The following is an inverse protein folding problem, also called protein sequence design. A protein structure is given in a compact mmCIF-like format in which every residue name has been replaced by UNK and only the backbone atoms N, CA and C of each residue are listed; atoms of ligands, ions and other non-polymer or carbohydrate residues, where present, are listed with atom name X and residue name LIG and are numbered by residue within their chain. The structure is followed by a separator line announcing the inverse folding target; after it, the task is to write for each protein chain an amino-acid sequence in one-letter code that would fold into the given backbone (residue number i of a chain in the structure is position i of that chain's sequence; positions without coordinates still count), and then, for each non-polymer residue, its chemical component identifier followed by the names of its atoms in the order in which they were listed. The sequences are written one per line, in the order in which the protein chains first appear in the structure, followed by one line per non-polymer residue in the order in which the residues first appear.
data_IF_383430466074
#
_entry.id   IF_383430466074
#
_cell.length_a   1.000
_cell.length_b   1.000
_cell.length_c   1.000
_cell.angle_alpha   90.00
_cell.angle_beta   90.00
_cell.angle_gamma   90.00
#
_symmetry.space_group_name_H-M   'P 1'
#
loop_
_entity.id
_entity.type
_entity.pdbx_description
1 polymer ?
#
# COMPACT_ATOMS: atom_id res chain seq x y z
N UNK A 1 10.17 -16.24 -1.54
CA UNK A 1 10.48 -14.79 -2.07
C UNK A 1 11.06 -14.36 -3.50
N UNK A 2 10.81 -13.53 -3.88
CA UNK A 2 11.50 -12.87 -5.17
C UNK A 2 11.86 -11.79 -5.39
N UNK A 3 13.33 -11.65 -5.58
CA UNK A 3 13.78 -9.99 -5.37
C UNK A 3 14.21 -9.87 -7.41
N UNK A 4 12.89 -8.67 -7.69
CA UNK A 4 13.76 -8.00 -8.88
C UNK A 4 14.64 -6.64 -8.43
N UNK A 5 16.09 -6.98 -8.90
CA UNK A 5 16.78 -5.71 -8.71
C UNK A 5 16.57 -4.84 -9.60
N UNK A 6 16.48 -3.35 -10.13
CA UNK A 6 16.06 -2.69 -11.12
C UNK A 6 17.21 -1.24 -10.49
N UNK A 7 17.43 -0.41 -12.04
CA UNK A 7 17.94 0.95 -12.38
C UNK A 7 18.52 1.76 -11.34
N UNK A 8 16.77 1.94 -11.12
CA UNK A 8 16.03 3.50 -10.61
C UNK A 8 14.35 3.22 -10.55
N UNK A 9 13.90 5.02 -10.22
CA UNK A 9 12.72 4.67 -9.67
C UNK A 9 11.37 4.71 -10.44
N UNK A 10 12.42 4.78 -12.23
CA UNK A 10 11.42 4.21 -13.37
C UNK A 10 11.56 3.42 -13.73
N UNK A 11 12.57 2.42 -14.08
CA UNK A 11 12.91 1.23 -14.03
C UNK A 11 12.09 0.57 -12.89
N UNK A 12 11.70 0.51 -11.78
CA UNK A 12 11.48 0.16 -10.50
C UNK A 12 9.78 0.03 -11.03
N UNK A 13 9.33 0.91 -11.25
CA UNK A 13 8.18 1.14 -11.35
C UNK A 13 7.56 0.67 -12.64
N UNK A 14 7.94 0.67 -13.67
CA UNK A 14 7.88 0.01 -15.07
C UNK A 14 7.79 -1.72 -14.45
N UNK A 15 8.83 -2.57 -13.84
CA UNK A 15 8.60 -3.63 -13.17
C UNK A 15 7.59 -3.85 -11.91
N UNK A 16 7.57 -2.79 -11.39
CA UNK A 16 5.96 -3.24 -10.42
C UNK A 16 4.36 -3.02 -11.18
N UNK A 17 4.43 -2.05 -12.28
CA UNK A 17 3.66 -2.67 -13.29
C UNK A 17 3.62 -3.93 -13.77
N UNK A 18 4.41 -4.15 -14.14
CA UNK A 18 4.35 -6.11 -15.05
C UNK A 18 4.14 -6.59 -13.97
N UNK A 19 4.35 -6.91 -13.13
CA UNK A 19 3.27 -7.10 -11.84
C UNK A 19 2.22 -7.18 -11.49
N UNK A 20 1.88 -6.22 -11.68
CA UNK A 20 0.36 -5.69 -11.89
C UNK A 20 -0.56 -6.05 -13.11
N UNK A 21 0.28 -6.08 -13.90
CA UNK A 21 -0.47 -5.98 -15.29
C UNK A 21 -0.23 -7.47 -15.45
N UNK A 22 -0.10 -8.34 -15.16
CA UNK A 22 0.17 -10.14 -15.05
C UNK A 22 -1.21 -10.28 -14.18
N UNK A 23 -1.05 -10.02 -13.22
CA UNK A 23 -2.23 -9.98 -11.84
C UNK A 23 -4.24 -10.05 -12.78
N UNK A 24 -3.70 -8.54 -13.36
CA UNK A 24 -5.23 -8.11 -14.42
C UNK A 24 -5.04 -8.62 -15.69
N UNK A 25 -4.89 -8.85 -16.30
CA UNK A 25 -4.49 -10.15 -17.29
C UNK A 25 -4.66 -11.51 -16.81
N UNK A 26 -4.15 -12.14 -16.29
CA UNK A 26 -4.35 -13.58 -15.79
C UNK A 26 -5.94 -14.01 -14.93
N UNK A 27 -5.87 -13.00 -14.21
CA UNK A 27 -7.08 -12.37 -13.30
C UNK A 27 -8.10 -11.43 -13.34
N UNK A 28 -8.73 -11.20 -14.61
CA UNK A 28 -9.65 -9.97 -14.78
C UNK A 28 -10.51 -9.39 -13.75
N UNK A 29 -11.13 -10.55 -12.64
CA UNK A 29 -11.69 -10.12 -11.56
C UNK A 29 -11.04 -9.71 -10.32
N UNK A 30 -10.00 -9.52 -10.49
CA UNK A 30 -9.02 -9.63 -9.28
C UNK A 30 -9.07 -8.42 -8.13
N UNK A 31 -8.72 -8.82 -7.03
CA UNK A 31 -9.09 -7.40 -6.02
C UNK A 31 -7.47 -7.37 -5.87
N UNK A 32 -7.23 -5.89 -5.71
CA UNK A 32 -5.96 -5.24 -5.97
C UNK A 32 -5.90 -4.71 -4.36
N UNK A 33 -5.00 -4.85 -3.61
CA UNK A 33 -4.48 -4.29 -2.61
C UNK A 33 -3.56 -2.78 -2.87
N UNK A 34 -4.09 -1.78 -2.46
CA UNK A 34 -3.30 -0.53 -3.33
C UNK A 34 -2.80 -0.06 -1.96
N UNK A 35 -1.68 0.69 -2.32
CA UNK A 35 -1.11 2.01 -1.55
C UNK A 35 -1.06 3.29 -2.31
N UNK A 36 -0.79 4.14 -1.07
CA UNK A 36 -0.61 5.22 -1.70
C UNK A 36 0.98 6.03 -1.48
N UNK A 37 1.04 7.25 -1.32
CA UNK A 37 2.72 7.83 -1.14
C UNK A 37 3.44 8.19 -2.33
N UNK A 38 4.62 8.60 -2.37
CA UNK A 38 5.16 8.55 -3.61
C UNK A 38 5.99 7.45 -4.51
N UNK A 39 5.59 6.47 -3.46
CA UNK A 39 6.31 4.85 -4.27
C UNK A 39 5.71 4.35 -5.42
N UNK A 40 4.87 4.44 -5.14
CA UNK A 40 3.57 3.88 -6.24
C UNK A 40 3.57 4.46 -7.54
N UNK A 41 3.48 6.02 -7.52
CA UNK A 41 2.99 6.93 -8.60
C UNK A 41 3.58 6.57 -10.21
N UNK A 42 5.03 6.21 -10.05
CA UNK A 42 5.05 5.65 -11.40
C UNK A 42 4.65 4.49 -11.52
N UNK A 43 4.37 3.68 -10.88
CA UNK A 43 3.53 2.44 -10.83
C UNK A 43 2.75 2.64 -11.67
N UNK A 44 1.75 3.58 -11.23
CA UNK A 44 0.04 3.50 -11.13
C UNK A 44 0.39 4.50 -13.04
N UNK A 45 1.34 5.31 -13.18
CA UNK A 45 1.34 6.20 -14.38
C UNK A 45 1.68 4.98 -15.49
N UNK A 46 2.64 4.04 -15.07
CA UNK A 46 3.06 3.06 -16.31
C UNK A 46 1.23 1.86 -16.51
N UNK A 47 0.71 1.59 -15.75
CA UNK A 47 -0.86 1.13 -15.78
C UNK A 47 -1.62 1.93 -16.53
N UNK A 48 -1.97 3.21 -16.41
CA UNK A 48 -2.58 4.24 -17.32
C UNK A 48 -2.12 4.49 -18.55
N UNK A 49 -0.82 3.80 -18.93
CA UNK A 49 -0.41 4.32 -20.14
C UNK A 49 -0.60 2.87 -21.35
N UNK A 50 -0.32 1.45 -20.11
CA UNK A 50 -0.88 0.57 -20.38
C UNK A 50 -2.85 0.52 -21.10
N UNK A 51 -3.44 0.43 -19.98
CA UNK A 51 -4.90 1.04 -19.77
C UNK A 51 -5.34 1.93 -21.13
N UNK A 52 -4.55 2.92 -21.45
CA UNK A 52 -4.32 3.83 -22.91
C UNK A 52 -3.99 2.84 -24.14
N UNK A 53 -3.37 2.36 -24.44
CA UNK A 53 -2.39 2.13 -25.41
C UNK A 53 -3.72 0.38 -25.84
N UNK A 54 -4.67 -0.21 -24.87
CA UNK A 54 -5.31 -1.17 -25.13
C UNK A 54 -4.96 -2.53 -24.52
N UNK A 55 -3.39 -2.56 -23.42
CA UNK A 55 -3.42 -3.42 -23.38
C UNK A 55 -3.91 -3.94 -22.25
N UNK A 56 -4.58 -3.89 -21.11
CA UNK A 56 -4.88 -3.52 -19.74
C UNK A 56 -6.79 -3.03 -19.90
N UNK A 57 -7.13 -3.77 -19.01
CA UNK A 57 -8.97 -4.13 -18.83
C UNK A 57 -9.00 -4.00 -17.09
N UNK A 58 -9.25 -2.88 -16.94
CA UNK A 58 -10.11 -2.62 -15.23
C UNK A 58 -11.56 -2.59 -15.04
N UNK A 59 -12.24 -2.96 -15.87
CA UNK A 59 -13.67 -2.71 -15.98
C UNK A 59 -14.32 -3.74 -14.89
N UNK A 60 -13.61 -4.94 -14.60
CA UNK A 60 -13.91 -6.06 -13.57
C UNK A 60 -13.31 -5.98 -12.23
N UNK A 61 -12.44 -5.41 -12.32
CA UNK A 61 -11.20 -5.14 -11.13
C UNK A 61 -11.84 -4.42 -9.98
N UNK A 62 -11.43 -4.95 -8.67
CA UNK A 62 -11.95 -4.52 -7.57
C UNK A 62 -10.45 -3.90 -6.88
N UNK A 63 -10.67 -2.71 -6.06
CA UNK A 63 -9.94 -2.63 -4.89
C UNK A 63 -9.91 -2.52 -3.77
N UNK A 64 -8.97 -2.66 -2.94
CA UNK A 64 -8.91 -2.10 -1.40
C UNK A 64 -7.67 -1.15 -0.79
N UNK A 65 -7.81 -0.29 -0.15
CA UNK A 65 -6.45 0.69 0.01
C UNK A 65 -6.28 0.36 1.54
N UNK A 66 -4.80 0.46 1.75
CA UNK A 66 -4.25 -0.15 3.04
C UNK A 66 -4.95 1.04 4.52
N UNK A 67 -5.17 2.21 3.33
CA UNK A 67 -5.49 3.22 4.85
C UNK A 67 -6.18 4.55 4.21
N UNK A 68 -6.45 5.24 5.66
CA UNK A 68 -6.78 6.12 4.86
C UNK A 68 -6.76 7.14 6.60
N UNK A 69 -6.68 8.81 5.99
CA UNK A 69 -6.43 9.45 7.47
C UNK A 69 -7.96 9.58 7.75
N UNK A 70 -8.02 9.22 9.54
CA UNK A 70 -9.41 9.56 10.02
C UNK A 70 -9.39 11.16 10.51
N UNK A 71 -10.58 11.71 10.35
CA UNK A 71 -11.10 13.30 10.30
C UNK A 71 -10.70 13.93 8.88
N UNK A 72 -10.21 13.05 7.46
CA UNK A 72 -10.66 13.68 6.38
C UNK A 72 -11.82 13.51 5.86
N UNK A 73 -12.72 13.90 4.75
CA UNK A 73 -13.36 14.23 3.74
C UNK A 73 -12.95 13.70 2.65
N UNK A 74 -13.32 12.59 1.55
CA UNK A 74 -13.25 11.95 0.92
C UNK A 74 -12.76 12.82 -0.67
N UNK A 75 -13.42 13.91 -0.58
CA UNK A 75 -13.12 15.52 -1.39
C UNK A 75 -11.56 16.16 -1.29
N UNK A 76 -11.09 15.93 0.18
CA UNK A 76 -10.16 16.99 0.80
C UNK A 76 -8.92 15.87 -0.23
N UNK A 77 -8.01 17.14 -0.73
CA UNK A 77 -6.74 17.14 -1.37
C UNK A 77 -5.90 16.14 -1.07
N UNK A 78 -5.70 15.64 0.25
CA UNK A 78 -4.80 14.89 1.12
C UNK A 78 -5.50 13.87 1.37
N UNK A 79 -6.29 13.71 1.43
CA UNK A 79 -7.45 12.57 1.67
C UNK A 79 -6.29 11.23 0.42
N UNK A 80 -6.64 10.17 0.62
CA UNK A 80 -5.67 8.88 -0.08
C UNK A 80 -7.17 8.77 -0.48
N UNK A 81 -8.15 8.80 -0.51
CA UNK A 81 -9.42 8.55 -1.78
C UNK A 81 -9.22 9.65 -2.76
N UNK A 82 -8.50 10.82 -2.30
CA UNK A 82 -8.52 12.01 -3.50
C UNK A 82 -7.09 11.15 -4.22
N UNK A 83 -5.89 10.98 -3.74
CA UNK A 83 -4.86 10.94 -3.80
C UNK A 83 -4.89 9.28 -4.86
N UNK A 84 -5.81 8.62 -4.76
CA UNK A 84 -5.98 7.35 -5.65
C UNK A 84 -6.87 7.83 -7.28
N UNK A 85 -7.92 8.95 -6.84
CA UNK A 85 -8.76 9.01 -8.09
C UNK A 85 -7.98 9.82 -8.31
N UNK A 86 -6.79 10.84 -8.34
CA UNK A 86 -5.94 11.42 -8.99
C UNK A 86 -4.66 11.43 -9.89
N UNK A 87 -4.16 10.09 -9.12
CA UNK A 87 -3.27 9.20 -9.59
C UNK A 87 -3.46 7.75 -10.22
N UNK A 88 -4.84 7.46 -10.28
CA UNK A 88 -4.74 6.10 -11.09
C UNK A 88 -6.76 5.92 -11.41
N UNK A 89 -7.84 6.17 -10.46
CA UNK A 89 -8.88 5.44 -11.14
C UNK A 89 -9.35 7.04 -12.20
N UNK A 90 -9.70 7.92 -11.78
CA UNK A 90 -9.98 8.61 -13.33
C UNK A 90 -9.04 8.27 -14.58
N UNK A 91 -8.30 7.68 -14.85
CA UNK A 91 -7.76 7.71 -16.04
C UNK A 91 -7.48 5.99 -16.75
N UNK A 92 -8.55 4.98 -15.74
CA UNK A 92 -8.88 3.81 -15.85
C UNK A 92 -10.12 3.53 -16.06
N UNK A 93 -10.48 2.39 -16.69
CA UNK A 93 -11.86 1.94 -16.97
C UNK A 93 -12.77 1.30 -15.53
N UNK A 94 -11.71 1.33 -14.12
CA UNK A 94 -12.39 1.05 -13.11
C UNK A 94 -13.66 1.36 -12.48
N UNK A 95 -14.74 0.45 -12.31
CA UNK A 95 -15.74 0.71 -11.76
C UNK A 95 -15.49 1.43 -10.68
N UNK A 96 -15.54 2.94 -9.80
CA UNK A 96 -15.81 3.34 -8.90
C UNK A 96 -16.11 2.70 -7.41
N UNK A 97 -17.92 2.09 -7.79
CA UNK A 97 -18.46 1.28 -7.11
C UNK A 97 -17.43 -0.11 -6.51
N UNK A 98 -16.46 -0.42 -7.78
CA UNK A 98 -15.46 -1.02 -7.05
C UNK A 98 -14.01 -0.80 -6.09
N UNK A 99 -14.46 0.57 -6.08
CA UNK A 99 -13.42 0.77 -5.35
C UNK A 99 -13.65 0.75 -3.94
N UNK A 100 -12.82 0.43 -2.99
CA UNK A 100 -12.97 0.64 -1.52
C UNK A 100 -11.96 1.26 -1.16
N UNK A 101 -12.02 2.19 0.05
CA UNK A 101 -10.63 2.44 1.09
C UNK A 101 -11.66 3.17 2.15
N UNK A 102 -11.04 2.99 3.73
CA UNK A 102 -11.77 3.10 5.37
C UNK A 102 -12.58 4.76 5.05
N UNK A 103 -13.65 4.87 4.96
CA UNK A 103 -14.22 5.72 5.25
C UNK A 103 -13.81 6.67 6.49
N UNK A 104 -13.22 7.67 6.40
CA UNK A 104 -12.11 8.97 6.91
C UNK A 104 -13.08 9.11 7.91
N UNK A 105 -14.15 9.76 7.35
CA UNK A 105 -15.25 10.54 8.30
C UNK A 105 -16.42 9.25 9.06
N UNK A 106 -16.15 8.34 9.44
CA UNK A 106 -16.75 7.86 10.65
C UNK A 106 -15.96 7.94 11.59
N UNK A 107 -16.58 8.64 12.98
CA UNK A 107 -16.01 8.55 13.95
C UNK A 107 -15.91 7.52 15.07
N UNK A 108 -16.59 6.73 14.94
CA UNK A 108 -16.46 5.49 15.53
C UNK A 108 -15.54 4.55 15.03
N UNK A 109 -14.61 4.19 15.40
CA UNK A 109 -13.43 3.51 14.96
C UNK A 109 -13.43 2.04 15.09
N UNK A 110 -14.20 1.22 15.72
CA UNK A 110 -14.95 0.05 15.37
C UNK A 110 -15.99 -0.08 14.59
N UNK A 111 -16.45 0.58 14.77
CA UNK A 111 -17.41 0.72 13.44
C UNK A 111 -16.74 0.56 12.19
N UNK A 112 -16.10 1.43 11.91
CA UNK A 112 -15.75 1.49 10.36
C UNK A 112 -14.89 0.17 10.57
N UNK A 113 -13.55 -0.03 11.39
CA UNK A 113 -12.85 -1.25 11.27
C UNK A 113 -14.17 -2.25 10.79
N UNK A 114 -14.18 -2.82 11.60
CA UNK A 114 -15.45 -3.77 11.71
C UNK A 114 -15.93 -4.18 9.85
N UNK A 115 -16.72 -2.61 9.29
CA UNK A 115 -17.01 -2.38 7.71
C UNK A 115 -15.93 -2.87 6.96
N UNK A 116 -14.71 -2.51 7.48
CA UNK A 116 -13.96 -2.19 5.87
C UNK A 116 -13.28 -3.60 5.94
N UNK A 117 -13.25 -4.46 7.41
CA UNK A 117 -13.02 -6.01 7.56
C UNK A 117 -13.92 -7.01 6.71
N UNK A 118 -14.88 -6.38 7.00
CA UNK A 118 -16.05 -6.89 6.14
C UNK A 118 -16.32 -6.94 4.55
N UNK A 119 -15.79 -5.45 3.96
CA UNK A 119 -16.10 -5.55 2.86
C UNK A 119 -14.83 -6.31 1.90
N UNK A 120 -13.64 -6.30 2.68
CA UNK A 120 -11.90 -7.16 2.58
C UNK A 120 -12.99 -8.77 2.38
N UNK A 121 -13.45 -9.16 3.41
CA UNK A 121 -14.08 -10.38 3.32
C UNK A 121 -14.99 -11.02 2.73
N UNK A 122 -16.01 -9.62 2.25
CA UNK A 122 -17.18 -10.22 0.91
C UNK A 122 -16.84 -9.93 -0.07
N UNK A 123 -15.24 -9.63 -0.94
CA UNK A 123 -14.47 -9.93 -2.26
C UNK A 123 -13.62 -11.27 -1.89
N UNK A 124 -13.97 -11.82 -1.01
CA UNK A 124 -12.91 -13.00 -0.97
C UNK A 124 -11.10 -12.84 -0.77
N UNK A 125 -10.95 -11.80 0.09
CA UNK A 125 -9.81 -11.57 0.07
C UNK A 125 -8.70 -10.53 -1.06
N UNK A 126 -7.57 -9.95 -0.79
CA UNK A 126 -6.77 -9.59 -1.72
C UNK A 126 -5.99 -10.70 -2.61
N UNK A 127 -6.43 -10.72 -4.08
CA UNK A 127 -5.14 -11.30 -5.03
C UNK A 127 -3.94 -10.54 -4.84
N UNK A 128 -3.28 -9.36 -5.14
CA UNK A 128 -2.39 -8.75 -4.46
C UNK A 128 -2.32 -8.03 -3.91
N UNK A 129 -1.70 -7.88 -3.09
CA UNK A 129 -1.26 -6.54 -1.99
C UNK A 129 -0.10 -6.15 -2.76
N UNK A 130 -0.22 -4.54 -2.57
CA UNK A 130 0.84 -3.52 -3.25
C UNK A 130 1.39 -2.81 -1.48
N UNK A 131 2.57 -3.07 -1.62
CA UNK A 131 3.48 -2.25 -0.23
C UNK A 131 4.40 -1.60 -0.36
N UNK A 132 4.67 -0.32 0.52
CA UNK A 132 5.42 0.50 0.41
C UNK A 132 6.19 0.09 1.27
N UNK A 133 7.73 0.53 2.16
CA UNK A 133 8.58 0.45 3.10
C UNK A 133 8.33 1.37 3.75
N UNK A 134 7.87 1.83 5.31
CA UNK A 134 8.50 3.29 5.66
C UNK A 134 10.32 2.48 6.45
N UNK A 135 10.35 4.38 6.69
CA UNK A 135 11.83 4.22 7.03
C UNK A 135 11.73 3.25 8.64
N UNK A 136 11.27 2.87 9.42
CA UNK A 136 11.28 2.43 10.62
C UNK A 136 10.47 0.60 10.81
N UNK A 137 10.65 0.80 8.91
CA UNK A 137 9.72 -0.91 8.68
C UNK A 137 8.53 -1.11 8.40
N UNK A 138 7.55 0.06 8.89
CA UNK A 138 6.11 -0.14 9.15
C UNK A 138 5.71 -0.36 7.26
N UNK A 139 4.64 -1.21 7.41
CA UNK A 139 3.74 -1.47 6.91
C UNK A 139 2.26 -1.02 6.46
N UNK A 140 1.52 0.05 5.66
CA UNK A 140 0.57 0.43 5.94
C UNK A 140 0.74 1.57 7.08
N UNK A 141 0.05 1.69 8.41
CA UNK A 141 0.17 2.94 9.46
C UNK A 141 0.53 1.33 10.43
N UNK A 142 1.27 0.29 9.98
CA UNK A 142 1.40 -0.65 11.33
C UNK A 142 2.72 -0.39 11.56
N UNK A 143 2.83 0.52 12.26
CA UNK A 143 4.64 1.21 12.87
C UNK A 143 5.15 0.01 13.89
N UNK A 144 6.31 0.65 14.47
CA UNK A 144 6.85 -0.39 15.39
C UNK A 144 6.24 -0.64 16.59
N UNK A 145 5.54 -1.90 17.26
CA UNK A 145 4.66 -2.05 18.38
C UNK A 145 5.62 -3.81 19.38
N UNK A 146 4.76 -3.94 20.30
CA UNK A 146 5.12 -4.89 21.19
C UNK A 146 4.67 -6.18 20.60
N UNK A 147 3.61 -6.23 19.92
CA UNK A 147 2.70 -7.24 19.32
C UNK A 147 2.48 -6.69 17.26
N UNK A 148 2.17 -7.52 16.89
CA UNK A 148 1.48 -7.83 15.37
C UNK A 148 0.16 -7.28 15.67
N UNK A 149 -0.64 -6.01 14.61
CA UNK A 149 -1.76 -6.00 15.22
C UNK A 149 -2.65 -6.48 13.93
N UNK A 150 -3.46 -7.27 14.26
CA UNK A 150 -4.26 -8.17 13.29
C UNK A 150 -5.21 -7.63 12.00
N UNK A 151 -6.41 -7.25 12.49
CA UNK A 151 -7.20 -6.72 11.67
C UNK A 151 -6.81 -5.20 11.24
N UNK A 152 -8.22 -4.36 10.45
CA UNK A 152 -7.93 -3.33 10.50
C UNK A 152 -8.03 -2.47 11.93
N UNK A 153 -7.46 -1.43 12.05
CA UNK A 153 -7.67 -0.86 13.52
C UNK A 153 -7.00 0.56 13.05
N UNK A 154 -7.67 1.39 13.97
CA UNK A 154 -7.43 2.73 14.33
C UNK A 154 -5.98 2.85 14.94
N UNK A 155 -4.94 4.00 14.45
CA UNK A 155 -3.83 3.53 14.64
C UNK A 155 -3.40 5.63 15.23
N UNK A 156 -3.13 5.94 16.50
CA UNK A 156 -2.12 7.16 16.33
C UNK A 156 -1.43 7.31 15.73
N UNK A 157 -1.17 8.21 15.04
CA UNK A 157 0.59 8.70 13.89
C UNK A 157 1.32 9.35 15.11
N UNK A 158 2.31 8.96 14.67
CA UNK A 158 3.72 8.58 15.73
C UNK A 158 3.93 10.25 14.99
N UNK A 159 4.98 11.28 16.03
CA UNK A 159 5.23 12.58 15.71
C UNK A 159 5.99 12.33 14.30
N UNK A 160 7.16 11.39 14.16
CA UNK A 160 7.97 11.06 13.08
C UNK A 160 6.95 11.32 11.75
N UNK A 161 6.37 10.52 11.58
CA UNK A 161 5.11 10.41 10.61
C UNK A 161 4.27 11.59 10.19
N UNK A 162 3.88 12.13 11.29
CA UNK A 162 3.52 13.81 10.93
C UNK A 162 3.95 14.86 10.57
N UNK A 163 5.52 14.67 11.14
CA UNK A 163 6.45 15.12 10.74
C UNK A 163 6.57 15.33 9.22
N UNK A 164 6.97 13.81 8.96
CA UNK A 164 7.15 13.68 7.55
C UNK A 164 5.96 14.12 6.75
N UNK A 165 4.52 13.89 6.91
CA UNK A 165 3.53 14.39 6.33
C UNK A 165 3.26 15.75 6.31
N UNK A 166 3.88 16.31 7.44
CA UNK A 166 2.85 18.44 7.44
C UNK A 166 3.41 18.97 5.85
N UNK A 167 4.55 18.47 4.86
CA UNK A 167 4.82 18.73 3.73
C UNK A 167 3.79 18.86 2.43
N UNK A 168 2.68 17.98 3.06
CA UNK A 168 1.36 18.18 1.96
C UNK A 168 0.35 19.20 2.62
N UNK A 169 0.16 19.38 3.84
CA UNK A 169 -0.56 20.05 4.78
C UNK A 169 -0.15 21.86 4.74
N UNK A 170 -1.20 22.64 5.04
CA UNK A 170 -0.81 23.78 5.16
C UNK A 170 0.24 24.34 6.19
N UNK A 171 -0.20 23.68 7.32
CA UNK A 171 0.73 23.48 8.42
C UNK A 171 0.42 21.91 9.43
N UNK A 172 1.51 21.83 10.32
CA UNK A 172 1.76 20.43 11.19
C UNK A 172 0.17 19.97 11.96
N UNK A 173 -0.66 20.95 12.55
CA UNK A 173 -1.63 21.11 12.85
C UNK A 173 -2.69 20.27 11.68
N UNK A 174 -3.07 20.78 10.80
CA UNK A 174 -3.92 20.14 9.97
C UNK A 174 -3.51 19.14 9.78
N UNK A 175 -2.26 18.04 9.96
CA UNK A 175 -2.25 16.73 9.82
C UNK A 175 -2.96 16.35 10.64
N UNK A 176 -3.90 15.57 9.99
CA UNK A 176 -4.02 13.97 10.76
C UNK A 176 -3.71 13.52 12.05
N UNK A 177 -4.49 12.93 13.20
CA UNK A 177 -3.88 12.47 14.59
C UNK A 177 -3.87 10.99 14.24
N UNK A 178 -4.78 10.55 13.45
CA UNK A 178 -5.16 9.13 13.59
C UNK A 178 -5.64 8.52 12.08
N UNK A 179 -5.21 7.07 11.74
CA UNK A 179 -5.74 6.78 10.71
C UNK A 179 -6.92 5.53 10.62
N UNK A 180 -7.12 5.24 9.69
CA UNK A 180 -7.22 3.47 10.08
C UNK A 180 -6.80 2.81 9.09
N UNK A 181 -5.83 1.52 9.14
CA UNK A 181 -5.24 1.30 8.81
C UNK A 181 -5.53 -0.62 8.55
N UNK A 182 -5.19 -1.24 7.43
CA UNK A 182 -5.26 -2.34 7.28
C UNK A 182 -4.34 -3.46 8.45
N UNK A 183 -4.93 -4.39 9.00
CA UNK A 183 -3.85 -4.98 10.09
C UNK A 183 -3.21 -6.12 9.34
N UNK A 184 -1.64 -6.40 10.11
CA UNK A 184 -1.06 -7.38 9.63
C UNK A 184 -1.59 -8.93 9.15
N UNK A 185 -2.45 -9.23 9.78
CA UNK A 185 -3.41 -10.85 9.30
C UNK A 185 -3.83 -10.45 8.00
N UNK A 186 -4.51 -9.73 7.55
CA UNK A 186 -4.88 -9.11 6.16
C UNK A 186 -4.19 -8.94 5.12
N UNK A 187 -3.22 -8.13 5.58
CA UNK A 187 -2.01 -8.44 4.71
C UNK A 187 -1.54 -9.75 4.24
N UNK A 188 -1.20 -9.75 5.49
CA UNK A 188 -0.50 -11.44 5.36
C UNK A 188 -1.11 -12.51 4.50
N UNK A 189 -3.16 -12.41 4.76
CA UNK A 189 -3.49 -13.22 3.83
C UNK A 189 -3.59 -12.73 2.54
N UNK A 190 -3.27 -11.78 1.75
CA UNK A 190 -3.39 -11.71 0.50
C UNK A 190 -2.62 -12.71 -0.16
N UNK A 191 -3.13 -13.02 -1.60
CA UNK A 191 -2.24 -14.40 -2.16
C UNK A 191 -0.91 -13.85 -3.05
N UNK A 192 -0.92 -12.91 -2.99
CA UNK A 192 0.59 -12.67 -3.37
C UNK A 192 0.92 -11.27 -3.14
N UNK A 193 1.98 -10.56 -2.46
CA UNK A 193 2.13 -9.53 -2.27
C UNK A 193 3.83 -8.61 -2.83
N UNK A 194 3.45 -7.93 -3.24
CA UNK A 194 4.33 -7.33 -4.17
C UNK A 194 4.80 -5.51 -3.38
N UNK A 195 6.42 -5.86 -2.79
CA UNK A 195 6.79 -4.97 -1.82
C UNK A 195 7.40 -4.01 -2.99
N UNK A 196 7.37 -2.67 -2.74
CA UNK A 196 8.04 -1.90 -3.65
C UNK A 196 9.04 -0.56 -2.59
N UNK A 197 10.14 -0.73 -3.27
CA UNK A 197 11.48 -0.44 -2.19
C UNK A 197 12.30 0.93 -2.92
N UNK A 198 12.51 2.02 -2.70
CA UNK A 198 13.69 3.00 -3.43
C UNK A 198 15.13 2.81 -2.67
N UNK A 199 16.00 4.12 -3.04
CA UNK A 199 17.11 4.10 -2.47
C UNK A 199 17.43 4.07 -0.85
N UNK A 200 16.61 5.45 -0.46
CA UNK A 200 16.78 5.75 1.37
C UNK A 200 16.45 4.39 2.36
N UNK A 201 16.02 3.06 1.49
CA UNK A 201 15.16 1.98 2.58
C UNK A 201 16.43 1.04 2.68
N UNK A 202 18.08 1.24 1.80
CA UNK A 202 18.77 0.08 2.13
C UNK A 202 18.72 -0.99 3.61
N UNK A 203 19.08 0.57 4.22
CA UNK A 203 19.05 -0.59 5.61
C UNK A 203 18.25 -1.49 6.28
N UNK A 204 16.53 -0.39 6.11
CA UNK A 204 15.84 -1.07 7.17
C UNK A 204 14.79 -1.95 5.57
N UNK A 205 15.30 -2.13 4.69
CA UNK A 205 15.00 -3.33 3.44
C UNK A 205 15.83 -4.32 4.12
N UNK A 206 17.14 -4.76 4.36
CA UNK A 206 17.93 -5.73 5.19
C UNK A 206 17.12 -5.83 5.84
N UNK A 207 17.18 -5.13 6.86
CA UNK A 207 16.58 -5.94 8.37
C UNK A 207 14.85 -6.35 8.09
N UNK A 208 14.40 -5.92 7.39
CA UNK A 208 12.77 -6.55 7.00
C UNK A 208 12.99 -7.97 6.33
N UNK A 209 14.31 -8.46 5.29
CA UNK A 209 14.30 -9.31 4.53
C UNK A 209 14.86 -10.07 5.21
N UNK A 210 15.71 -9.88 5.78
CA UNK A 210 17.02 -10.73 6.56
C UNK A 210 17.38 -10.48 7.86
N UNK A 211 16.34 -9.55 8.74
CA UNK A 211 16.59 -9.70 10.07
C UNK A 211 15.81 -10.42 10.88
N UNK A 212 15.80 -10.54 12.37
CA UNK A 212 14.47 -11.17 13.38
C UNK A 212 13.37 -10.92 12.59
N UNK A 213 12.50 -11.53 12.64
CA UNK A 213 11.05 -11.39 12.31
C UNK A 213 10.48 -10.93 14.00
N UNK A 214 9.79 -9.58 13.87
CA UNK A 214 9.91 -9.36 15.03
C UNK A 214 9.03 -7.60 15.04
N UNK A 215 7.89 -7.36 15.83
CA UNK A 215 6.89 -5.93 15.45
C UNK A 215 7.44 -4.94 15.46
N UNK A 216 9.30 -5.00 16.43
CA UNK A 216 9.91 -3.87 16.31
C UNK A 216 10.23 -3.53 14.88
N UNK A 217 10.30 -4.56 13.99
CA UNK A 217 10.15 -3.98 12.38
C UNK A 217 9.27 -4.71 11.09
N UNK A 218 7.84 -4.18 11.64
CA UNK A 218 6.56 -4.12 11.16
C UNK A 218 6.49 -5.42 9.56
N UNK A 219 7.40 -5.37 8.84
CA UNK A 219 7.45 -5.52 7.56
C UNK A 219 8.36 -6.97 7.24
N UNK A 220 8.93 -7.69 8.47
CA UNK A 220 9.54 -8.21 8.95
C UNK A 220 9.55 -9.84 8.73
N UNK A 221 7.84 -9.89 8.88
CA UNK A 221 7.02 -10.59 9.01
C UNK A 221 6.74 -11.27 7.41
N UNK A 222 7.20 -10.29 6.40
CA UNK A 222 6.75 -10.81 5.16
C UNK A 222 7.78 -11.87 4.69
N UNK A 223 8.67 -12.08 5.29
CA UNK A 223 9.73 -13.45 5.74
C UNK A 223 8.85 -14.67 5.63
N UNK A 224 7.89 -14.85 6.43
CA UNK A 224 6.47 -15.62 6.48
C UNK A 224 5.75 -15.77 5.30
N UNK A 225 5.73 -15.21 4.57
CA UNK A 225 4.60 -15.36 2.96
C UNK A 225 4.78 -15.95 2.39
N UNK A 226 3.95 -16.88 1.63
CA UNK A 226 4.47 -17.92 0.48
C UNK A 226 4.81 -17.55 -0.52
N UNK A 227 4.35 -16.13 -1.05
CA UNK A 227 4.51 -15.26 -2.20
C UNK A 227 4.83 -13.68 -2.46
N UNK A 228 5.96 -13.44 -1.87
CA UNK A 228 6.36 -12.22 -2.05
C UNK A 228 7.37 -11.49 -3.10
N UNK A 229 6.75 -10.41 -3.77
CA UNK A 229 7.92 -9.92 -4.81
C UNK A 229 8.77 -8.73 -4.61
N UNK A 230 9.61 -8.72 -4.09
CA UNK A 230 10.33 -7.49 -3.74
C UNK A 230 10.97 -7.22 -5.35
N UNK A 231 10.52 -5.47 -5.40
CA UNK A 231 11.09 -4.60 -6.71
C UNK A 231 11.47 -3.51 -5.68
N UNK A 232 13.05 -3.73 -6.02
CA UNK A 232 14.19 -2.56 -5.00
C UNK A 232 14.66 -1.81 -5.79
N UNK A 233 15.77 -0.55 -6.16
CA UNK A 233 16.58 -0.31 -6.79
C UNK A 233 17.81 -0.58 -6.62
N UNK A 234 19.00 -0.65 -6.76
CA UNK A 234 20.25 -0.56 -6.77
C UNK A 234 20.91 -0.70 -5.32
N UNK A 235 20.41 1.06 -5.44
CA UNK A 235 20.67 1.48 -3.86
C UNK A 235 19.98 1.12 -2.89
N UNK A 236 18.70 0.44 -2.68
CA UNK A 236 17.98 -0.19 -1.80
C UNK A 236 18.59 -1.51 -1.81
N UNK A 237 18.98 -2.40 -2.33
CA UNK A 237 19.85 -3.44 -2.06
C UNK A 237 20.92 -3.58 -1.56
N UNK A 238 21.62 -2.13 -2.00
CA UNK A 238 23.04 -2.47 -1.47
C UNK A 238 23.67 -2.78 -0.60
N UNK A 239 23.02 -3.43 0.46
CA UNK A 239 23.59 -3.93 1.83
C UNK A 239 22.58 -5.36 2.15
N UNK A 240 22.28 -6.08 0.72
CA UNK A 240 21.56 -7.19 0.45
C UNK A 240 22.35 -8.24 -0.34
N UNK A 241 22.96 -8.58 0.16
CA UNK A 241 24.42 -9.61 -0.42
C UNK A 241 24.15 -10.80 -0.93
#
# INVERSE_FOLDING_TARGET
MRIYKTKDYEDMSRKAANVISAQVITKPDCVLGLATGSTPIGTYKQLIERYQNGDLDFSEVKSVNLDEYKGLPKDHDQSYYYFMYTNLFKDINIDLDNTNIPNGMEPDSDKECDRYNKVIESMGGVDLQILGLGHNGHIGFNEPEEVFEKLTHCVDLTESTIEANKRFFASADDVPRQAYTMGIKTIMQAKKILLVSGEDKAAILRDALCGPITPQVPASILQLHNDVIVVADEAALSLMD
#
